data_IF_472867657678
#
_entry.id   IF_472867657678
#
_cell.length_a   1.000
_cell.length_b   1.000
_cell.length_c   1.000
_cell.angle_alpha   90.00
_cell.angle_beta   90.00
_cell.angle_gamma   90.00
#
_symmetry.space_group_name_H-M   'P 1'
#
loop_
_entity.id
_entity.type
_entity.pdbx_description
1 polymer ?
#
# COMPACT_ATOMS: atom_id res chain seq x y z
N UNK A 1 58.72 27.10 16.14
CA UNK A 1 57.40 26.00 15.06
C UNK A 1 56.13 25.52 16.04
N UNK A 2 55.34 26.66 15.22
CA UNK A 2 53.77 25.99 16.21
C UNK A 2 53.11 25.07 14.68
N UNK A 3 53.09 23.55 15.36
CA UNK A 3 51.77 23.17 14.34
C UNK A 3 50.16 23.21 14.49
N UNK A 4 49.77 23.87 13.57
CA UNK A 4 48.38 24.27 13.60
C UNK A 4 47.87 22.39 13.45
N UNK A 5 46.75 22.62 14.63
CA UNK A 5 45.84 20.82 14.21
C UNK A 5 44.63 21.74 13.76
N UNK A 6 44.87 21.27 12.44
CA UNK A 6 43.26 21.28 11.61
C UNK A 6 42.48 20.37 11.78
N UNK A 7 41.78 20.74 12.64
CA UNK A 7 40.30 19.81 13.04
C UNK A 7 39.10 19.98 11.90
N UNK A 8 39.23 18.28 11.80
CA UNK A 8 38.53 18.02 10.10
C UNK A 8 36.86 17.76 10.88
N UNK A 9 36.03 18.63 11.14
CA UNK A 9 34.85 18.26 11.52
C UNK A 9 34.04 17.42 10.53
N UNK A 10 34.19 16.08 11.14
CA UNK A 10 33.26 15.08 9.85
C UNK A 10 31.83 14.93 10.25
N UNK A 11 31.23 16.32 9.22
CA UNK A 11 29.79 16.42 9.15
C UNK A 11 28.80 14.86 9.02
N UNK A 12 28.77 13.95 9.65
CA UNK A 12 27.65 13.07 9.42
C UNK A 12 26.64 13.57 9.26
N UNK A 13 26.40 13.85 8.02
CA UNK A 13 24.87 13.37 7.29
C UNK A 13 24.72 12.77 7.09
N UNK A 14 23.58 11.93 8.29
CA UNK A 14 22.92 10.99 8.37
C UNK A 14 21.70 10.77 7.01
N UNK A 15 22.16 9.79 5.85
CA UNK A 15 20.67 9.53 4.99
C UNK A 15 19.12 9.80 5.85
N UNK A 16 18.73 10.79 5.22
CA UNK A 16 16.83 10.37 5.69
C UNK A 16 16.42 9.32 4.97
N UNK A 17 16.81 8.32 5.34
CA UNK A 17 16.24 7.12 4.75
C UNK A 17 14.55 7.17 5.46
N UNK A 18 13.66 7.82 4.56
CA UNK A 18 12.73 7.27 4.70
C UNK A 18 12.22 6.18 4.67
N UNK A 19 11.75 5.74 6.00
CA UNK A 19 11.07 4.36 6.52
C UNK A 19 9.82 4.17 5.51
N UNK A 20 9.52 3.05 4.84
CA UNK A 20 8.71 2.78 4.43
C UNK A 20 7.36 2.98 5.34
N UNK A 21 5.91 3.38 4.82
CA UNK A 21 5.49 2.70 5.87
C UNK A 21 5.10 1.30 6.03
N UNK A 22 4.90 1.05 7.36
CA UNK A 22 4.77 -0.29 8.39
C UNK A 22 3.10 -0.65 8.32
N UNK A 23 2.97 -1.58 7.96
CA UNK A 23 0.96 -2.04 8.47
C UNK A 23 1.42 -3.59 8.93
N UNK A 24 0.29 -3.37 9.80
CA UNK A 24 0.63 -4.92 10.45
C UNK A 24 2.11 -5.42 10.94
N UNK A 25 2.89 -4.60 11.14
CA UNK A 25 4.36 -4.94 11.70
C UNK A 25 4.95 -6.10 10.06
N UNK A 26 4.57 -5.18 8.71
CA UNK A 26 5.13 -5.54 7.72
C UNK A 26 5.26 -4.24 6.98
N UNK A 27 6.28 -3.63 6.75
CA UNK A 27 6.71 -2.80 5.84
C UNK A 27 6.63 -2.80 4.05
N UNK A 28 6.03 -1.86 3.87
CA UNK A 28 6.09 -1.77 2.12
C UNK A 28 7.34 -1.87 1.21
N UNK A 29 7.44 -2.54 0.40
CA UNK A 29 8.80 -2.96 -0.31
C UNK A 29 10.30 -3.31 0.10
N UNK A 30 9.84 -3.73 1.57
CA UNK A 30 10.81 -3.96 2.19
C UNK A 30 10.93 -5.84 2.78
N UNK A 31 9.62 -5.66 2.98
CA UNK A 31 9.04 -7.44 4.32
C UNK A 31 9.01 -8.21 2.60
N UNK A 32 10.01 -9.45 3.18
CA UNK A 32 9.83 -10.63 2.07
C UNK A 32 8.80 -11.67 2.25
N UNK A 33 8.45 -12.39 0.86
CA UNK A 33 7.01 -13.44 1.55
C UNK A 33 7.65 -14.07 2.59
N UNK A 34 9.12 -14.61 2.46
CA UNK A 34 9.03 -15.88 3.51
C UNK A 34 9.37 -14.66 4.91
N UNK A 35 9.50 -13.66 5.54
CA UNK A 35 8.87 -12.80 6.51
C UNK A 35 7.64 -12.88 6.89
N UNK A 36 6.78 -12.38 6.28
CA UNK A 36 5.40 -12.30 5.96
C UNK A 36 4.84 -14.11 6.22
N UNK A 37 5.45 -14.73 5.72
CA UNK A 37 5.47 -16.03 6.44
C UNK A 37 5.31 -16.76 7.61
N UNK A 38 6.66 -16.16 8.10
CA UNK A 38 7.21 -16.37 9.56
C UNK A 38 6.34 -15.38 10.58
N UNK A 39 5.51 -14.25 10.48
CA UNK A 39 4.59 -13.42 10.81
C UNK A 39 3.21 -13.82 10.97
N UNK A 40 3.02 -14.60 9.87
CA UNK A 40 1.58 -15.12 9.57
C UNK A 40 1.46 -16.30 8.50
N UNK A 41 0.17 -16.95 9.02
CA UNK A 41 -0.55 -18.01 7.91
C UNK A 41 -0.45 -17.31 6.89
N UNK A 42 0.07 -17.61 5.41
CA UNK A 42 -0.30 -17.41 4.02
C UNK A 42 -1.29 -18.24 3.94
N UNK A 43 -2.48 -17.29 3.36
CA UNK A 43 -3.55 -19.41 2.46
C UNK A 43 -3.73 -18.32 1.30
N UNK A 44 -4.39 -19.74 0.48
CA UNK A 44 -4.28 -19.17 -1.14
C UNK A 44 -3.85 -18.07 -1.98
N UNK A 45 -2.77 -19.37 -2.43
CA UNK A 45 -1.58 -18.50 -3.35
C UNK A 45 -2.33 -18.12 -4.54
N UNK A 46 -2.13 -17.13 -5.39
CA UNK A 46 -2.65 -16.71 -6.95
C UNK A 46 -2.12 -15.85 -7.42
N UNK A 47 -1.21 -15.95 -9.27
CA UNK A 47 0.13 -15.13 -9.18
C UNK A 47 -0.90 -14.31 -10.04
N UNK A 48 -0.89 -12.87 -9.09
CA UNK A 48 -1.13 -11.30 -9.52
C UNK A 48 -0.41 -10.76 -10.66
N UNK A 49 -1.53 -10.51 -11.65
CA UNK A 49 -0.98 -10.45 -13.38
C UNK A 49 -0.19 -8.70 -12.95
N UNK A 50 -0.44 -8.10 -12.31
CA UNK A 50 0.26 -6.74 -12.02
C UNK A 50 1.25 -6.52 -11.30
N UNK A 51 1.62 -7.84 -10.23
CA UNK A 51 3.22 -7.21 -9.99
C UNK A 51 3.60 -8.61 -10.05
N UNK A 52 3.10 -9.58 -11.05
CA UNK A 52 4.30 -10.63 -11.55
C UNK A 52 4.38 -11.83 -10.32
N UNK A 53 4.16 -10.94 -9.01
CA UNK A 53 4.41 -12.52 -7.70
C UNK A 53 3.30 -12.66 -7.35
N UNK A 54 2.89 -13.25 -6.19
CA UNK A 54 2.31 -13.88 -5.34
C UNK A 54 0.98 -12.95 -5.16
N UNK A 55 -0.39 -13.59 -4.56
CA UNK A 55 -1.09 -12.74 -3.36
C UNK A 55 -1.83 -13.73 -2.96
N UNK A 56 -1.59 -13.44 -1.47
CA UNK A 56 -1.83 -14.40 -0.36
C UNK A 56 -3.17 -13.41 0.27
N UNK A 57 -3.90 -14.37 0.85
CA UNK A 57 -5.05 -13.72 2.61
C UNK A 57 -4.22 -14.18 3.48
N UNK A 58 -4.25 -13.62 4.68
CA UNK A 58 -4.36 -13.88 5.55
C UNK A 58 -5.56 -13.90 6.63
N UNK A 59 -5.32 -15.16 7.34
CA UNK A 59 -6.41 -14.81 8.40
C UNK A 59 -6.43 -13.57 9.57
N UNK A 60 -7.24 -12.79 9.57
CA UNK A 60 -7.31 -11.38 9.55
C UNK A 60 -7.46 -11.76 11.98
N UNK A 61 -8.19 -12.71 11.98
CA UNK A 61 -8.08 -12.86 13.48
C UNK A 61 -6.45 -13.27 14.20
N UNK A 62 -5.71 -13.21 13.36
CA UNK A 62 -3.93 -13.41 13.35
C UNK A 62 -3.29 -11.95 13.96
N UNK A 63 -4.17 -11.33 13.30
CA UNK A 63 -3.50 -9.38 13.56
C UNK A 63 -4.42 -9.22 14.63
N UNK A 64 -3.89 -8.54 15.92
CA UNK A 64 -4.24 -7.60 16.63
C UNK A 64 -4.32 -6.67 15.90
N UNK A 65 -6.11 -6.22 15.54
CA UNK A 65 -6.30 -5.28 15.11
C UNK A 65 -8.50 -5.00 15.21
N UNK A 66 -8.77 -4.21 16.14
CA UNK A 66 -9.88 -4.47 15.97
C UNK A 66 -10.80 -4.37 14.89
N UNK A 67 -11.82 -5.10 14.24
CA UNK A 67 -12.63 -4.50 13.00
C UNK A 67 -11.98 -5.16 12.02
N UNK A 68 -10.39 -6.23 11.67
CA UNK A 68 -10.50 -6.60 10.58
C UNK A 68 -11.42 -7.73 10.03
N UNK A 69 -11.88 -7.48 8.56
CA UNK A 69 -12.81 -8.70 8.06
C UNK A 69 -11.70 -9.48 7.34
N UNK A 70 -10.79 -8.69 6.39
CA UNK A 70 -9.72 -9.54 5.40
C UNK A 70 -8.70 -8.81 5.07
N UNK A 71 -7.67 -9.86 5.30
CA UNK A 71 -6.38 -9.01 4.56
C UNK A 71 -6.05 -9.90 3.61
N UNK A 72 -5.60 -8.46 2.62
CA UNK A 72 -4.80 -9.31 1.27
C UNK A 72 -3.15 -8.47 1.15
N UNK A 73 -2.20 -10.07 1.10
CA UNK A 73 -0.97 -9.33 0.77
C UNK A 73 -0.57 -9.49 -1.00
N UNK A 74 -0.12 -8.84 -1.25
CA UNK A 74 0.62 -9.11 -3.03
C UNK A 74 1.78 -8.61 -2.79
N UNK A 75 2.95 -9.81 -3.38
CA UNK A 75 4.39 -10.00 -3.43
C UNK A 75 4.58 -9.62 -5.02
N UNK A 76 5.83 -8.85 -5.40
CA UNK A 76 6.54 -8.79 -6.78
C UNK A 76 7.41 -9.88 -6.74
N UNK A 77 7.64 -10.04 -7.87
CA UNK A 77 8.80 -10.79 -8.86
C UNK A 77 9.88 -11.46 -7.85
N UNK A 78 10.65 -10.38 -7.26
CA UNK A 78 11.19 -10.25 -6.11
C UNK A 78 10.89 -11.20 -4.72
N UNK A 79 9.81 -11.68 -4.49
CA UNK A 79 9.01 -11.91 -3.53
C UNK A 79 9.13 -10.28 -2.15
N UNK A 80 8.90 -9.86 -2.65
CA UNK A 80 8.52 -8.51 -1.89
C UNK A 80 7.81 -7.78 -1.95
N UNK A 81 7.11 -7.53 -0.71
CA UNK A 81 5.68 -7.03 -0.43
C UNK A 81 5.27 -5.40 -1.08
N UNK A 82 4.46 -5.30 -1.73
CA UNK A 82 4.05 -4.46 -3.19
C UNK A 82 2.86 -4.08 -2.44
N UNK A 83 1.92 -4.48 -1.63
CA UNK A 83 0.87 -4.42 -1.89
C UNK A 83 -0.13 -4.54 -0.35
N UNK A 84 -0.80 -4.00 0.53
CA UNK A 84 -1.55 -4.49 1.57
C UNK A 84 -3.11 -4.11 1.00
N UNK A 85 -3.91 -4.68 1.40
CA UNK A 85 -5.45 -4.27 1.17
C UNK A 85 -6.05 -5.01 2.42
N UNK A 86 -6.60 -4.05 3.60
CA UNK A 86 -7.23 -4.34 4.83
C UNK A 86 -8.86 -3.77 4.66
N UNK A 87 -9.42 -4.59 4.67
CA UNK A 87 -10.88 -4.46 4.99
C UNK A 87 -11.93 -4.58 6.08
N UNK A 88 -12.56 -3.73 6.14
CA UNK A 88 -13.39 -3.18 7.87
C UNK A 88 -14.82 -2.84 7.52
N UNK A 89 -15.42 -3.22 8.63
CA UNK A 89 -17.10 -2.54 8.43
C UNK A 89 -16.74 -0.92 8.23
N UNK A 90 -17.72 -0.43 7.76
CA UNK A 90 -18.08 0.97 7.33
C UNK A 90 -18.09 1.90 8.17
N UNK A 91 -17.97 1.62 9.67
CA UNK A 91 -18.34 2.25 10.69
C UNK A 91 -16.41 2.66 11.18
N UNK A 92 -15.56 1.52 10.60
CA UNK A 92 -14.23 1.92 10.61
C UNK A 92 -13.91 2.90 10.27
N UNK A 93 -14.40 3.74 9.61
CA UNK A 93 -13.72 4.87 8.88
C UNK A 93 -13.20 5.67 9.05
N UNK A 94 -14.15 6.34 10.27
CA UNK A 94 -13.70 7.50 10.90
C UNK A 94 -12.45 7.28 11.78
N UNK A 95 -12.55 6.19 12.77
CA UNK A 95 -11.46 5.85 13.52
C UNK A 95 -9.78 4.95 12.52
N UNK A 96 -10.28 4.77 11.47
CA UNK A 96 -8.79 4.98 10.22
C UNK A 96 -8.34 5.55 10.06
N UNK A 97 -9.39 7.02 9.73
CA UNK A 97 -9.09 8.19 8.82
C UNK A 97 -8.16 9.07 10.04
N UNK A 98 -8.72 9.14 11.57
CA UNK A 98 -7.94 9.28 12.31
C UNK A 98 -6.87 8.93 13.28
N UNK A 99 -6.63 7.74 13.17
CA UNK A 99 -5.09 7.02 12.87
C UNK A 99 -4.26 7.35 11.82
N UNK A 100 -5.02 7.55 10.34
CA UNK A 100 -4.02 7.76 9.44
C UNK A 100 -2.98 9.94 9.54
N UNK A 101 -4.38 10.18 9.91
CA UNK A 101 -4.15 11.57 9.98
C UNK A 101 -3.09 11.84 11.38
N UNK A 102 -2.85 11.21 12.75
CA UNK A 102 -1.91 11.20 12.84
C UNK A 102 -0.59 11.28 12.72
N UNK A 103 -0.70 10.10 11.62
CA UNK A 103 1.57 9.76 11.12
C UNK A 103 1.03 10.09 9.73
N UNK A 104 0.47 10.63 8.86
CA UNK A 104 0.22 11.09 7.48
C UNK A 104 -0.66 12.63 7.14
N UNK A 105 0.11 12.94 6.53
CA UNK A 105 -0.71 14.29 5.85
C UNK A 105 -1.27 13.99 4.74
N UNK A 106 -2.70 14.08 4.57
CA UNK A 106 -3.64 13.85 3.21
C UNK A 106 -3.18 14.82 2.04
N UNK A 107 -2.64 14.09 0.61
CA UNK A 107 -2.61 14.62 -0.15
C UNK A 107 -4.43 15.03 -0.82
N UNK A 108 -5.01 14.26 -0.58
CA UNK A 108 -6.21 14.35 -1.25
C UNK A 108 -7.12 14.07 -0.25
N UNK A 109 -8.33 14.24 0.18
CA UNK A 109 -9.76 14.64 1.19
C UNK A 109 -10.78 14.62 0.65
N UNK A 110 -11.67 14.05 -0.21
CA UNK A 110 -13.09 14.00 -0.15
C UNK A 110 -14.22 13.14 0.60
N UNK A 111 -14.39 13.75 2.01
CA UNK A 111 -15.74 13.46 2.47
C UNK A 111 -16.54 13.80 2.53
N UNK A 112 -17.65 13.59 1.53
CA UNK A 112 -18.49 14.26 2.03
C UNK A 112 -19.98 14.20 3.39
N UNK A 113 -20.58 14.76 3.36
CA UNK A 113 -21.89 13.80 4.25
C UNK A 113 -22.51 13.02 3.94
N UNK A 114 -22.96 12.90 2.51
CA UNK A 114 -23.47 12.24 1.80
C UNK A 114 -22.37 11.39 0.44
N UNK A 115 -22.57 10.26 0.32
CA UNK A 115 -21.51 10.02 -0.86
C UNK A 115 -20.54 9.19 -0.53
N UNK A 116 -19.50 8.78 -1.59
CA UNK A 116 -18.17 7.83 -1.25
C UNK A 116 -16.93 8.46 -0.31
N UNK A 117 -16.62 8.21 0.82
CA UNK A 117 -15.19 9.06 1.27
C UNK A 117 -14.24 8.41 0.55
N UNK A 118 -13.26 8.73 0.47
CA UNK A 118 -12.13 8.78 -0.17
C UNK A 118 -10.68 9.77 0.70
N UNK A 119 -10.19 9.34 1.22
CA UNK A 119 -8.94 10.25 1.64
C UNK A 119 -7.64 9.34 0.98
N UNK A 120 -6.23 10.47 0.79
CA UNK A 120 -5.25 9.64 0.00
C UNK A 120 -3.94 10.31 0.60
N UNK A 121 -2.98 9.61 0.82
CA UNK A 121 -1.98 9.86 1.64
C UNK A 121 -0.82 9.25 0.99
N UNK A 122 0.52 9.81 0.78
CA UNK A 122 1.87 9.16 0.37
C UNK A 122 2.86 9.47 1.96
N UNK A 123 3.41 8.44 1.56
CA UNK A 123 4.76 8.05 2.17
C UNK A 123 6.13 7.32 1.56
N UNK A 124 6.91 8.37 1.29
CA UNK A 124 8.37 7.51 0.11
C UNK A 124 7.32 7.36 -1.04
N UNK A 125 7.43 6.05 -1.12
CA UNK A 125 7.24 5.48 -2.48
C UNK A 125 6.13 4.49 -2.63
N UNK A 126 5.25 4.85 -1.41
CA UNK A 126 3.97 4.23 -1.15
C UNK A 126 2.87 5.24 -1.35
N UNK A 127 1.38 4.85 -1.79
CA UNK A 127 0.31 5.36 -1.91
C UNK A 127 -0.17 4.62 -0.77
N UNK A 128 -1.25 5.44 0.32
CA UNK A 128 -2.12 5.18 0.96
C UNK A 128 -3.49 5.53 0.77
N UNK A 129 -4.78 4.85 0.55
CA UNK A 129 -5.98 5.08 0.24
C UNK A 129 -7.16 4.61 1.37
N UNK A 130 -7.20 5.19 2.13
CA UNK A 130 -8.47 5.07 2.95
C UNK A 130 -9.84 5.24 2.14
N UNK A 131 -10.47 4.05 1.81
CA UNK A 131 -11.93 4.22 0.94
C UNK A 131 -13.43 4.17 1.80
N UNK A 132 -14.61 4.34 1.78
CA UNK A 132 -15.29 3.92 2.55
C UNK A 132 -16.53 4.21 1.29
N UNK A 133 -16.88 3.56 0.46
CA UNK A 133 -18.06 4.02 -0.92
C UNK A 133 -19.65 3.80 0.27
N UNK A 134 -20.33 4.90 -0.78
CA UNK A 134 -21.36 4.92 -0.20
C UNK A 134 -22.86 3.67 0.25
N UNK A 135 -22.29 2.90 -1.40
CA UNK A 135 -23.07 2.07 -1.69
C UNK A 135 -22.43 0.69 -0.96
N UNK A 136 -21.52 0.69 -0.55
CA UNK A 136 -21.15 -0.81 0.27
C UNK A 136 -21.03 -0.47 1.95
N UNK A 137 -20.93 -2.29 2.51
CA UNK A 137 -20.99 -2.09 4.28
C UNK A 137 -19.77 -2.43 4.14
N UNK A 138 -18.60 -1.74 3.48
CA UNK A 138 -17.04 -1.81 4.01
C UNK A 138 -16.06 -0.77 3.50
N UNK A 139 -15.24 -0.83 4.27
CA UNK A 139 -13.93 0.67 4.48
C UNK A 139 -12.85 -0.31 4.19
N UNK A 140 -12.04 -0.05 2.94
CA UNK A 140 -10.86 -0.28 2.56
C UNK A 140 -9.70 0.31 2.76
N UNK A 141 -8.66 0.34 3.43
CA UNK A 141 -7.86 0.57 3.85
C UNK A 141 -6.17 0.05 2.83
N UNK A 142 -5.79 0.71 1.74
CA UNK A 142 -4.68 0.03 1.07
C UNK A 142 -3.70 0.80 1.26
N UNK A 143 -2.50 0.01 1.63
CA UNK A 143 -0.88 0.28 1.03
C UNK A 143 -0.37 -0.08 0.13
N UNK A 144 -0.35 0.85 -0.94
CA UNK A 144 0.41 -0.21 -2.35
C UNK A 144 1.59 0.95 -2.90
N UNK A 145 2.72 0.36 -3.47
CA UNK A 145 3.60 0.78 -4.04
C UNK A 145 3.97 1.82 -5.09
N UNK A 146 3.76 2.58 -5.62
CA UNK A 146 3.52 3.32 -6.69
C UNK A 146 4.13 2.85 -8.12
N UNK A 147 5.79 1.60 -8.37
CA UNK A 147 5.84 1.42 -8.98
C UNK A 147 4.45 0.20 -9.40
N UNK A 148 3.99 -0.57 -8.85
CA UNK A 148 2.29 -1.24 -8.78
C UNK A 148 1.42 -0.24 -9.18
N UNK A 149 1.43 0.49 -8.86
CA UNK A 149 0.31 0.99 -9.22
C UNK A 149 0.52 1.98 -10.52
N UNK A 150 1.96 2.36 -11.22
CA UNK A 150 1.72 2.41 -12.53
C UNK A 150 1.94 0.78 -13.18
N UNK A 151 2.58 0.28 -12.98
CA UNK A 151 2.30 -1.51 -13.96
C UNK A 151 0.43 -1.31 -14.13
N UNK A 152 -0.19 -1.42 -12.82
CA UNK A 152 -1.62 -1.75 -13.35
C UNK A 152 -2.09 -0.66 -14.47
N UNK A 153 -1.68 0.94 -14.17
CA UNK A 153 -2.29 1.63 -14.87
C UNK A 153 -1.76 1.55 -16.49
N UNK A 154 -0.33 1.59 -16.55
CA UNK A 154 0.14 0.78 -18.00
C UNK A 154 -0.89 -0.45 -19.03
N UNK A 155 -0.72 -1.28 -17.67
CA UNK A 155 -1.47 -2.84 -18.32
C UNK A 155 -2.76 -2.52 -18.58
N UNK A 156 -3.61 -1.54 -18.39
CA UNK A 156 -5.19 -1.50 -18.15
C UNK A 156 -5.25 -0.53 -19.28
N UNK A 157 -4.54 0.36 -19.60
CA UNK A 157 -4.35 1.13 -21.04
C UNK A 157 -3.92 0.36 -22.44
N UNK A 158 -3.43 -0.29 -21.89
CA UNK A 158 -2.72 -1.16 -22.87
C UNK A 158 -3.97 -2.28 -24.01
N UNK A 159 -4.94 -2.66 -22.48
CA UNK A 159 -6.03 -3.52 -22.45
C UNK A 159 -6.99 -2.59 -22.96
N UNK A 160 -7.72 -1.79 -22.35
CA UNK A 160 -8.13 -0.61 -22.91
C UNK A 160 -8.15 -0.54 -24.56
N UNK A 161 -6.53 0.10 -25.17
CA UNK A 161 -6.61 0.50 -26.28
C UNK A 161 -6.53 -0.90 -27.47
N UNK A 162 -6.55 -2.27 -27.03
CA UNK A 162 -6.48 -3.69 -27.75
C UNK A 162 -8.01 -3.64 -27.89
N UNK A 163 -8.79 -3.47 -26.71
CA UNK A 163 -10.16 -3.68 -26.62
C UNK A 163 -11.06 -2.89 -27.98
N UNK A 164 -10.79 -1.75 -28.33
CA UNK A 164 -11.10 -0.31 -29.10
C UNK A 164 -10.34 -1.07 -30.34
N UNK A 165 -9.15 -1.10 -30.59
CA UNK A 165 -8.50 -1.80 -31.92
C UNK A 165 -9.46 -2.70 -32.34
N UNK A 166 -10.01 -3.97 -31.46
CA UNK A 166 -10.47 -5.07 -31.74
C UNK A 166 -12.38 -4.66 -32.29
N UNK A 167 -12.44 -3.62 -31.68
CA UNK A 167 -14.08 -3.23 -31.91
C UNK A 167 -14.06 -2.85 -33.10
N UNK A 168 -13.28 -1.79 -33.21
CA UNK A 168 -13.34 -1.26 -34.94
C UNK A 168 -12.93 -1.76 -36.07
N UNK A 169 -12.30 -2.86 -35.58
CA UNK A 169 -11.77 -3.65 -36.64
C UNK A 169 -13.18 -5.12 -36.83
N UNK A 170 -14.25 -5.06 -36.72
CA UNK A 170 -15.60 -5.48 -36.50
C UNK A 170 -16.61 -4.91 -36.86
N UNK A 171 -16.34 -3.76 -37.16
CA UNK A 171 -17.10 -2.22 -38.05
C UNK A 171 -16.74 -2.28 -39.55
#
# INVERSE_FOLDING_TARGET
>A
MKQKLILFALLLVSPFAFAAPSVFGMEIGKTTEAEAGRMYRLNKEQLNPYSGGYQYSVNPKAIDFSGLEQVTLIFDEKKVLVYVQAVFPKYKFEELMKMLGSKYKPVSRQIPFVGDKIAVFHDGGTRITLEGPHMSFNTTLTYAQNSLLEKYKRINRQNQNHRRAKEASML
#
